data_IF_893828899690
#
_entry.id   IF_893828899690
#
_cell.length_a   1.000
_cell.length_b   1.000
_cell.length_c   1.000
_cell.angle_alpha   90.00
_cell.angle_beta   90.00
_cell.angle_gamma   90.00
#
_symmetry.space_group_name_H-M   'P 1'
#
loop_
_entity.id
_entity.type
_entity.pdbx_description
1 polymer ?
#
# COMPACT_ATOMS: atom_id res chain seq x y z
N UNK A 1 -8.24 -13.90 -8.57
CA UNK A 1 -7.47 -13.60 -9.78
C UNK A 1 -6.55 -13.66 -8.57
N UNK A 2 -5.31 -14.75 -9.36
CA UNK A 2 -3.57 -14.63 -8.49
C UNK A 2 -3.15 -13.59 -9.16
N UNK A 3 -2.66 -12.71 -8.11
CA UNK A 3 -1.76 -11.42 -8.35
C UNK A 3 -0.24 -11.82 -8.13
N UNK A 4 0.82 -11.58 -9.28
CA UNK A 4 2.01 -11.68 -8.99
C UNK A 4 3.01 -10.87 -7.47
N UNK A 5 3.36 -11.25 -6.70
CA UNK A 5 3.85 -10.31 -5.73
C UNK A 5 5.04 -9.84 -5.90
N UNK A 6 5.39 -8.91 -5.82
CA UNK A 6 7.04 -8.58 -5.89
C UNK A 6 7.10 -7.31 -5.11
N UNK A 7 8.72 -6.97 -4.41
CA UNK A 7 9.25 -6.41 -4.23
C UNK A 7 10.12 -5.27 -4.49
N UNK A 8 10.15 -3.78 -4.40
CA UNK A 8 11.51 -3.03 -4.66
C UNK A 8 12.99 -3.47 -3.20
N UNK A 9 13.74 -3.64 -4.05
CA UNK A 9 15.18 -3.80 -3.37
C UNK A 9 15.25 -2.78 -2.07
N UNK A 10 14.62 -1.41 -2.06
CA UNK A 10 14.69 -0.79 -1.45
C UNK A 10 13.49 -0.96 0.03
N UNK A 11 12.46 -1.51 -0.36
CA UNK A 11 11.29 -2.12 0.38
C UNK A 11 12.09 -3.20 1.16
N UNK A 12 12.60 -4.12 0.48
CA UNK A 12 13.33 -5.40 1.18
C UNK A 12 14.28 -5.26 2.28
N UNK A 13 15.45 -4.06 2.60
CA UNK A 13 15.69 -3.22 3.16
C UNK A 13 15.10 -2.81 4.52
N UNK A 14 13.94 -1.76 4.32
CA UNK A 14 13.24 -1.45 5.08
C UNK A 14 12.49 -2.34 6.11
N UNK A 15 12.11 -3.73 4.98
CA UNK A 15 11.18 -4.81 6.30
C UNK A 15 12.26 -5.66 7.00
N UNK A 16 13.69 -5.25 6.70
CA UNK A 16 14.21 -5.99 7.53
C UNK A 16 14.48 -5.87 8.58
N UNK A 17 14.28 -4.55 9.26
CA UNK A 17 14.16 -3.90 10.77
C UNK A 17 12.98 -4.23 10.96
N UNK A 18 12.07 -4.51 10.59
CA UNK A 18 10.38 -5.01 11.11
C UNK A 18 10.64 -6.12 12.08
N UNK A 19 9.40 -5.64 13.06
CA UNK A 19 8.98 -6.78 14.04
C UNK A 19 8.02 -8.04 13.39
N UNK A 20 8.17 -9.28 14.04
CA UNK A 20 7.52 -10.17 13.52
C UNK A 20 6.06 -9.93 13.42
N UNK A 21 5.49 -9.15 13.85
CA UNK A 21 4.21 -9.08 13.58
C UNK A 21 3.85 -7.73 12.74
N UNK A 22 4.33 -7.11 12.18
CA UNK A 22 4.42 -5.96 10.94
C UNK A 22 5.10 -7.14 9.81
N UNK A 23 5.84 -8.10 9.93
CA UNK A 23 6.25 -9.21 9.03
C UNK A 23 5.06 -9.85 8.30
N UNK A 24 4.42 -10.20 9.96
CA UNK A 24 3.33 -11.30 9.03
C UNK A 24 2.39 -10.26 8.74
N UNK A 25 2.03 -9.32 8.81
CA UNK A 25 1.02 -8.50 8.28
C UNK A 25 0.68 -8.37 6.86
N UNK A 26 2.69 -8.22 6.30
CA UNK A 26 2.84 -7.91 5.24
C UNK A 26 2.74 -9.00 4.50
N UNK A 27 2.77 -9.99 5.33
CA UNK A 27 2.68 -11.26 4.45
C UNK A 27 1.61 -12.06 4.31
N UNK A 28 0.81 -11.38 5.27
CA UNK A 28 -0.91 -12.18 4.80
C UNK A 28 -1.32 -11.24 4.14
N UNK A 29 -1.25 -10.29 3.61
CA UNK A 29 -1.27 -9.10 2.98
C UNK A 29 -0.53 -9.72 1.04
N UNK A 30 0.40 -9.96 1.41
CA UNK A 30 0.75 -10.92 -0.28
C UNK A 30 0.28 -12.23 -0.36
N UNK A 31 -0.01 -12.92 1.13
CA UNK A 31 -0.42 -14.18 0.56
C UNK A 31 -2.10 -13.88 -0.02
N UNK A 32 -2.95 -13.32 0.15
CA UNK A 32 -3.74 -12.99 -0.03
C UNK A 32 -4.11 -12.46 -1.49
N UNK A 33 -3.24 -11.85 -1.76
CA UNK A 33 -3.13 -11.29 -3.08
C UNK A 33 -2.50 -12.47 -3.98
N UNK A 34 -1.91 -13.11 -3.75
CA UNK A 34 -1.52 -14.52 -4.86
C UNK A 34 -2.61 -15.59 -4.49
N UNK A 35 -3.53 -15.76 -3.72
CA UNK A 35 -4.31 -16.95 -3.40
C UNK A 35 -5.99 -16.39 -3.88
N UNK A 36 -6.13 -14.46 -3.57
CA UNK A 36 -7.49 -14.56 -4.32
C UNK A 36 -7.66 -13.11 -4.93
N UNK A 37 -6.19 -12.40 -5.07
CA UNK A 37 -5.99 -11.17 -5.54
C UNK A 37 -6.43 -9.65 -4.31
N UNK A 38 -7.22 -9.28 -5.16
CA UNK A 38 -7.90 -8.07 -4.34
C UNK A 38 -9.31 -8.44 -3.68
N UNK A 39 -9.78 -9.39 -3.97
CA UNK A 39 -10.88 -9.39 -3.02
C UNK A 39 -10.90 -10.27 -2.17
N UNK A 40 -11.83 -9.53 -1.33
CA UNK A 40 -12.01 -10.12 0.48
C UNK A 40 -10.68 -9.04 1.32
N UNK A 41 -10.24 -8.15 0.82
CA UNK A 41 -9.35 -7.30 1.82
C UNK A 41 -10.30 -6.60 2.74
N UNK A 42 -9.92 -6.66 4.20
CA UNK A 42 -10.36 -6.09 5.04
C UNK A 42 -10.34 -4.53 5.09
N UNK A 43 -9.28 -4.20 4.75
CA UNK A 43 -8.39 -2.66 4.79
C UNK A 43 -8.92 -1.90 3.59
N UNK A 44 -9.00 -0.71 3.39
CA UNK A 44 -8.95 -0.02 2.49
C UNK A 44 -7.85 0.11 1.66
N UNK A 45 -7.85 -0.50 -0.22
CA UNK A 45 -7.21 -0.76 -0.88
C UNK A 45 -7.41 0.56 -2.22
N UNK A 46 -6.97 1.73 -2.72
CA UNK A 46 -7.11 2.23 -3.24
C UNK A 46 -5.85 3.22 -4.57
N UNK A 47 -6.22 3.70 -5.59
CA UNK A 47 -5.33 4.69 -5.92
C UNK A 47 -4.61 5.46 -5.09
N UNK A 48 -3.38 5.54 -5.37
CA UNK A 48 -2.78 7.04 -4.43
C UNK A 48 -3.01 8.53 -4.97
N UNK A 49 -3.86 8.58 -5.64
CA UNK A 49 -4.28 9.82 -6.14
C UNK A 49 -5.20 10.74 -5.53
N UNK A 50 -5.60 10.10 -4.38
CA UNK A 50 -7.00 11.15 -3.51
C UNK A 50 -5.95 12.08 -2.59
N UNK A 51 -5.30 12.71 -3.67
CA UNK A 51 -4.46 13.97 -2.91
C UNK A 51 -5.81 14.86 -2.60
N UNK A 52 -5.51 15.90 -1.04
CA UNK A 52 -6.22 16.41 -0.98
C UNK A 52 -6.49 18.09 -1.80
N UNK A 53 -7.78 18.46 -2.40
CA UNK A 53 -8.13 19.71 -3.08
C UNK A 53 -7.45 20.72 -2.44
N UNK A 54 -6.92 21.13 -1.34
CA UNK A 54 -5.83 22.25 -0.69
C UNK A 54 -4.65 21.96 -0.53
N UNK A 55 -4.23 20.71 -1.07
CA UNK A 55 -2.42 20.52 -1.16
C UNK A 55 -2.01 21.38 -2.34
N UNK A 56 -1.04 22.50 -1.88
CA UNK A 56 -0.21 23.39 -2.80
C UNK A 56 0.10 22.68 -3.98
N UNK A 57 1.08 21.57 -3.99
CA UNK A 57 1.11 20.50 -5.04
C UNK A 57 0.82 19.54 -5.60
N UNK A 58 -0.76 19.49 -5.42
CA UNK A 58 -1.63 18.24 -5.67
C UNK A 58 -1.56 17.95 -6.96
N UNK A 59 -1.85 18.52 -8.60
CA UNK A 59 -1.91 18.18 -9.66
C UNK A 59 -0.13 17.30 -9.40
N UNK A 60 1.40 17.51 -9.09
CA UNK A 60 2.23 17.32 -9.42
C UNK A 60 2.30 15.87 -8.43
N UNK A 61 1.54 15.34 -7.52
CA UNK A 61 1.37 14.35 -6.29
C UNK A 61 0.50 13.45 -7.34
N UNK A 62 -0.75 13.55 -8.06
CA UNK A 62 -1.69 12.93 -8.78
C UNK A 62 -0.98 12.41 -9.80
N UNK A 63 -0.10 13.28 -10.54
CA UNK A 63 0.51 12.68 -11.88
C UNK A 63 1.70 11.74 -11.59
N UNK A 64 2.39 12.07 -10.76
CA UNK A 64 3.52 11.34 -9.69
C UNK A 64 2.88 9.76 -9.97
N UNK A 65 1.85 9.83 -9.03
CA UNK A 65 0.98 8.99 -8.17
C UNK A 65 0.42 8.20 -9.67
N UNK A 66 0.02 8.36 -10.81
CA UNK A 66 -0.45 8.30 -12.07
C UNK A 66 0.58 7.50 -12.75
N UNK A 67 2.06 7.94 -13.24
CA UNK A 67 3.12 7.33 -13.96
C UNK A 67 3.21 6.26 -13.13
N UNK A 68 3.98 6.04 -11.87
CA UNK A 68 4.21 4.85 -11.31
C UNK A 68 3.19 4.07 -10.49
N UNK A 69 1.96 3.92 -11.30
CA UNK A 69 1.04 3.18 -11.00
C UNK A 69 0.92 3.27 -9.40
N UNK A 70 0.68 4.08 -8.35
CA UNK A 70 0.65 3.98 -7.06
C UNK A 70 -0.46 3.62 -6.28
N UNK A 71 -0.83 2.54 -5.38
CA UNK A 71 -1.46 2.36 -4.73
C UNK A 71 -1.28 2.35 -3.42
N UNK A 72 -2.35 2.10 -2.60
CA UNK A 72 -1.88 1.54 -0.86
C UNK A 72 -2.60 1.11 -0.38
N UNK A 73 -2.67 0.35 0.57
CA UNK A 73 -3.55 -0.75 1.34
C UNK A 73 -3.56 -0.34 2.42
N UNK A 74 -4.29 -0.36 3.39
CA UNK A 74 -4.27 -0.02 5.10
C UNK A 74 -3.92 -1.48 5.51
N UNK A 75 -3.22 -2.07 6.05
CA UNK A 75 -2.80 -3.30 6.65
C UNK A 75 -3.30 -4.07 7.62
N UNK A 76 -3.72 -2.92 8.88
CA UNK A 76 -4.51 -3.28 10.52
C UNK A 76 -3.02 -3.32 11.31
N UNK A 77 -2.01 -2.25 11.24
CA UNK A 77 -1.14 -2.59 12.06
C UNK A 77 -1.30 -0.97 13.09
N UNK A 78 -0.96 -0.58 14.20
CA UNK A 78 -2.04 -0.19 14.88
C UNK A 78 -3.74 -0.20 14.47
N UNK A 79 -3.97 -1.27 14.47
CA UNK A 79 -5.60 -1.47 14.39
C UNK A 79 -6.53 -1.21 13.46
N UNK A 80 -7.24 -1.68 12.51
CA UNK A 80 -7.79 -1.22 12.15
C UNK A 80 -9.31 -0.67 12.94
N UNK A 81 -9.45 0.73 12.46
CA UNK A 81 -10.71 1.32 12.63
C UNK A 81 -12.03 0.92 11.53
N UNK A 82 -12.66 0.13 12.44
CA UNK A 82 -14.19 -0.64 11.77
C UNK A 82 -15.26 0.35 12.30
N UNK A 83 -15.45 1.51 12.13
CA UNK A 83 -16.35 2.08 12.07
C UNK A 83 -17.26 1.87 10.37
N UNK A 84 -16.58 1.56 9.47
CA UNK A 84 -16.46 1.82 8.41
C UNK A 84 -17.11 0.45 8.26
N UNK A 85 -17.81 -0.08 6.75
CA UNK A 85 -18.11 -1.55 5.98
C UNK A 85 -16.61 -2.34 5.81
N UNK A 86 -16.71 -3.68 6.09
CA UNK A 86 -15.70 -4.18 5.58
C UNK A 86 -15.23 -3.98 3.64
N UNK A 87 -14.00 -4.05 4.01
CA UNK A 87 -13.18 -3.83 2.83
C UNK A 87 -12.89 -2.22 2.81
N UNK A 88 -13.15 -1.27 3.86
CA UNK A 88 -13.35 0.47 4.12
C UNK A 88 -12.52 0.20 5.24
N UNK A 89 -12.21 -0.14 5.93
CA UNK A 89 -11.46 -0.08 6.93
C UNK A 89 -9.90 0.51 6.88
N UNK A 90 -9.73 1.05 7.84
CA UNK A 90 -8.45 2.02 7.71
C UNK A 90 -7.29 1.99 9.14
N UNK A 91 -6.31 1.86 8.83
CA UNK A 91 -5.36 1.57 10.30
C UNK A 91 -3.77 2.60 10.03
N UNK A 92 -3.28 2.87 10.81
CA UNK A 92 -2.33 4.05 10.83
C UNK A 92 -0.99 3.82 10.05
N UNK A 93 -0.79 2.31 9.63
CA UNK A 93 0.32 1.96 8.84
C UNK A 93 -0.45 0.95 7.52
N UNK A 94 0.03 1.62 6.33
CA UNK A 94 0.13 1.29 5.01
C UNK A 94 1.08 0.89 3.91
N UNK A 95 0.76 -0.57 3.53
CA UNK A 95 1.75 -1.39 1.94
C UNK A 95 1.67 -0.07 1.09
N UNK A 96 2.57 0.53 0.61
CA UNK A 96 2.30 1.23 -0.59
C UNK A 96 2.83 0.74 -1.52
N UNK A 97 2.28 0.36 -2.92
CA UNK A 97 2.94 -0.41 -4.07
C UNK A 97 2.20 -0.20 -5.51
N UNK A 98 3.28 -0.64 -6.20
CA UNK A 98 2.90 -0.42 -7.95
C UNK A 98 1.96 -1.46 -8.27
N UNK A 99 0.52 -1.27 -8.78
CA UNK A 99 -0.46 -2.36 -9.30
C UNK A 99 -0.47 -1.89 -10.83
N UNK A 100 0.01 -3.18 -11.78
CA UNK A 100 0.42 -3.29 -12.67
C UNK A 100 -0.86 -4.29 -13.59
N UNK A 101 -1.32 -3.46 -13.73
CA UNK A 101 -3.18 -3.69 -14.08
C UNK A 101 -3.78 -5.20 -13.27
N UNK A 102 -3.68 -5.32 -12.40
CA UNK A 102 -4.42 -6.14 -11.19
C UNK A 102 -3.53 -7.91 -10.96
N UNK A 103 -2.70 -7.21 -11.77
CA UNK A 103 -1.90 -8.87 -12.04
C UNK A 103 -0.77 -9.28 -11.28
N UNK A 104 -0.14 -8.04 -10.89
CA UNK A 104 0.91 -7.89 -10.66
C UNK A 104 1.17 -6.80 -9.72
N UNK A 105 1.83 -6.77 -8.16
CA UNK A 105 2.12 -6.04 -6.90
C UNK A 105 3.08 -6.19 -6.63
N UNK A 106 3.80 -4.92 -7.11
CA UNK A 106 5.21 -4.49 -6.42
C UNK A 106 5.24 -3.34 -5.06
N UNK A 107 5.66 -4.14 -4.02
CA UNK A 107 5.28 -2.92 -2.48
C UNK A 107 6.62 -2.84 -2.54
N UNK A 108 6.83 -1.41 -2.47
CA UNK A 108 7.64 -0.13 -2.59
C UNK A 108 7.94 0.83 -1.08
N UNK A 109 6.89 0.77 -0.30
CA UNK A 109 7.09 1.23 1.27
C UNK A 109 5.84 0.61 2.04
N UNK A 110 6.77 0.63 3.26
CA UNK A 110 6.17 0.55 4.32
C UNK A 110 5.98 1.79 5.18
N UNK A 111 4.50 2.94 5.92
CA UNK A 111 4.65 4.01 6.19
C UNK A 111 3.70 4.32 7.10
N UNK A 112 3.91 4.60 8.37
CA UNK A 112 2.15 5.50 8.79
C UNK A 112 1.37 6.66 7.78
N UNK A 113 0.18 6.47 8.06
CA UNK A 113 -0.72 7.52 7.49
C UNK A 113 -1.62 7.59 8.98
N UNK A 114 -1.94 8.90 9.08
CA UNK A 114 -1.64 10.42 8.36
C UNK A 114 -0.36 10.65 9.21
N UNK A 115 0.41 11.91 8.60
CA UNK A 115 0.18 12.42 7.07
C UNK A 115 0.53 11.28 6.31
N UNK A 116 -0.13 10.84 5.08
CA UNK A 116 0.23 10.20 3.56
C UNK A 116 1.18 10.90 2.55
N UNK A 117 2.27 10.25 2.93
CA UNK A 117 3.61 10.50 2.14
C UNK A 117 3.76 9.17 0.88
N UNK A 118 3.78 9.77 -0.52
CA UNK A 118 4.52 9.01 -1.60
C UNK A 118 5.35 8.57 -1.30
N UNK A 119 5.90 7.43 -1.75
CA UNK A 119 7.08 6.87 -1.78
C UNK A 119 8.17 7.56 -3.02
N UNK A 120 9.57 7.98 -2.42
CA UNK A 120 10.12 8.43 -3.44
C UNK A 120 11.18 7.58 -4.46
N UNK A 121 10.97 8.21 -5.28
CA UNK A 121 11.30 7.87 -6.64
C UNK A 121 12.72 6.62 -6.70
N UNK A 122 13.72 6.32 -5.73
CA UNK A 122 14.26 5.97 -5.52
C UNK A 122 13.88 4.43 -4.58
N UNK A 123 12.69 4.39 -4.66
CA UNK A 123 12.19 3.35 -3.60
C UNK A 123 11.63 2.39 -4.62
N UNK A 124 11.23 3.16 -5.56
CA UNK A 124 10.33 1.93 -6.66
C UNK A 124 11.02 0.88 -7.74
N UNK A 125 12.49 0.54 -7.23
CA UNK A 125 12.52 -0.36 -8.07
C UNK A 125 13.28 -1.41 -7.37
#
# INVERSE_FOLDING_TARGET
MQVTVLYSKKFLNDIATLSDDELKLIGDFAVSLKSSGFDGLPGRNKPSTGVSKRHAQREKLIQYAIQNRLWHYHIGHVEYDKNRSFGDWTSEYVVQYQNNNFKEARFVSYDPHPPFKLPPPESLD
#
